data_IF_038348260359
#
_entry.id   IF_038348260359
#
_cell.length_a   1.000
_cell.length_b   1.000
_cell.length_c   1.000
_cell.angle_alpha   90.00
_cell.angle_beta   90.00
_cell.angle_gamma   90.00
#
_symmetry.space_group_name_H-M   'P 1'
#
loop_
_entity.id
_entity.type
_entity.pdbx_description
1 polymer ?
#
# COMPACT_ATOMS: atom_id res chain seq x y z
N UNK A 1 9.70 0.80 47.47
CA UNK A 1 8.96 -0.36 46.58
C UNK A 1 8.09 0.94 45.70
N UNK A 2 9.12 1.25 44.30
CA UNK A 2 8.48 2.09 43.47
C UNK A 2 8.20 0.99 42.51
N UNK A 3 6.55 1.21 42.02
CA UNK A 3 5.94 0.02 40.75
C UNK A 3 6.26 1.02 39.81
N UNK A 4 7.14 0.97 39.05
CA UNK A 4 7.32 1.88 37.56
C UNK A 4 5.94 0.97 36.83
N UNK A 5 4.92 1.52 36.57
CA UNK A 5 4.13 1.45 35.29
C UNK A 5 4.16 2.01 34.23
N UNK A 6 4.36 0.35 33.25
CA UNK A 6 4.83 0.66 31.73
C UNK A 6 3.44 1.15 31.16
N UNK A 7 3.56 2.12 30.97
CA UNK A 7 2.48 2.44 29.79
C UNK A 7 2.99 2.15 28.29
N UNK A 8 1.88 1.01 28.15
CA UNK A 8 1.77 0.56 26.70
C UNK A 8 1.08 1.05 26.03
N UNK A 9 1.75 2.51 25.13
CA UNK A 9 0.93 2.87 24.43
C UNK A 9 0.17 2.40 23.53
N UNK A 10 -0.71 2.81 23.30
CA UNK A 10 -1.70 2.46 21.80
C UNK A 10 -0.36 2.42 20.16
N UNK A 11 -0.37 0.72 20.13
CA UNK A 11 0.06 0.37 18.99
C UNK A 11 -0.23 1.40 18.24
N UNK A 12 0.08 2.82 17.68
CA UNK A 12 -0.41 3.31 16.74
C UNK A 12 -0.54 2.80 14.83
N UNK A 13 -1.76 2.31 15.13
CA UNK A 13 -2.62 2.19 13.65
C UNK A 13 -1.25 2.89 12.74
N UNK A 14 -0.46 2.35 11.99
CA UNK A 14 0.28 3.07 10.81
C UNK A 14 -0.98 3.54 10.10
N UNK A 15 -0.78 5.44 9.60
CA UNK A 15 -1.72 5.47 9.16
C UNK A 15 -1.43 5.41 7.80
N UNK A 16 -2.57 5.71 6.91
CA UNK A 16 -1.89 5.85 5.06
C UNK A 16 -1.06 6.66 4.67
N UNK A 17 -0.37 6.74 3.94
CA UNK A 17 0.65 8.26 3.61
C UNK A 17 0.56 7.62 1.95
N UNK A 18 -0.24 9.45 1.90
CA UNK A 18 -0.36 9.04 -0.01
C UNK A 18 0.58 10.09 -0.77
N UNK A 19 1.36 10.84 0.16
CA UNK A 19 2.43 11.26 -0.71
C UNK A 19 3.37 10.13 -0.66
N UNK A 20 3.95 9.36 0.83
CA UNK A 20 4.80 8.31 0.49
C UNK A 20 4.72 7.31 -0.59
N UNK A 21 3.28 6.86 -0.87
CA UNK A 21 2.90 6.04 -2.06
C UNK A 21 3.20 6.75 -3.37
N UNK A 22 2.67 7.92 -3.77
CA UNK A 22 3.43 8.84 -5.01
C UNK A 22 4.69 8.89 -5.57
N UNK A 23 5.41 9.28 -4.41
CA UNK A 23 7.11 8.81 -4.38
C UNK A 23 7.36 7.35 -5.31
N UNK A 24 6.61 6.65 -4.57
CA UNK A 24 6.98 4.66 -4.90
C UNK A 24 6.61 4.38 -5.95
N UNK A 25 5.34 5.42 -6.38
CA UNK A 25 4.96 4.98 -7.72
C UNK A 25 4.58 6.66 -8.86
N UNK A 26 6.10 6.56 -9.16
CA UNK A 26 6.39 7.73 -10.46
C UNK A 26 5.72 7.24 -11.39
N UNK A 27 5.70 8.52 -12.63
CA UNK A 27 5.12 7.41 -14.26
C UNK A 27 6.37 6.88 -14.52
N UNK A 28 6.05 5.50 -15.15
CA UNK A 28 6.82 4.45 -15.59
C UNK A 28 6.53 4.10 -17.01
N UNK A 29 5.57 4.69 -17.59
CA UNK A 29 5.40 3.95 -19.02
C UNK A 29 4.46 5.00 -19.47
N UNK A 30 4.08 4.91 -20.81
CA UNK A 30 3.21 5.64 -22.08
C UNK A 30 1.79 5.71 -21.11
N UNK A 31 1.31 4.96 -20.76
CA UNK A 31 0.22 4.81 -19.94
C UNK A 31 -0.18 5.47 -18.74
N UNK A 32 0.68 4.99 -17.71
CA UNK A 32 0.98 5.87 -16.50
C UNK A 32 1.65 7.38 -16.29
N UNK A 33 2.26 8.19 -17.82
CA UNK A 33 2.47 9.29 -18.00
C UNK A 33 0.98 10.11 -17.57
N UNK A 34 0.29 9.35 -18.18
CA UNK A 34 -1.18 10.39 -18.12
C UNK A 34 -2.17 10.09 -17.07
N UNK A 35 -1.78 9.30 -16.37
CA UNK A 35 -2.20 8.85 -15.04
C UNK A 35 -2.07 10.06 -13.85
N UNK A 36 -3.16 10.75 -13.52
CA UNK A 36 -3.08 12.05 -12.81
C UNK A 36 -2.85 11.31 -11.06
N UNK A 37 -2.15 12.36 -10.15
CA UNK A 37 -2.17 11.72 -8.99
C UNK A 37 -3.33 11.12 -8.07
N UNK A 38 -4.33 11.57 -8.03
CA UNK A 38 -5.59 11.09 -7.95
C UNK A 38 -5.77 9.48 -8.41
N UNK A 39 -5.65 9.61 -9.59
CA UNK A 39 -5.61 8.11 -10.32
C UNK A 39 -4.93 7.31 -10.12
N UNK A 40 -4.02 7.23 -9.65
CA UNK A 40 -2.60 6.43 -8.94
C UNK A 40 -3.12 6.63 -7.47
N UNK A 41 -3.06 6.96 -6.85
CA UNK A 41 -3.97 7.28 -5.16
C UNK A 41 -5.31 6.28 -5.31
N UNK A 42 -6.26 6.38 -6.35
CA UNK A 42 -7.60 5.65 -6.60
C UNK A 42 -6.93 4.17 -6.94
N UNK A 43 -6.09 3.82 -7.73
CA UNK A 43 -5.54 2.48 -8.22
C UNK A 43 -4.83 2.00 -6.59
N UNK A 44 -4.11 2.89 -5.53
CA UNK A 44 -3.57 2.44 -4.61
C UNK A 44 -4.22 1.61 -3.82
N UNK A 45 -5.62 2.45 -3.70
CA UNK A 45 -6.78 1.86 -2.57
C UNK A 45 -7.67 0.87 -3.07
N UNK A 46 -8.05 0.86 -4.16
CA UNK A 46 -8.25 -0.52 -5.32
C UNK A 46 -7.69 -1.50 -4.86
N UNK A 47 -6.44 -1.48 -5.24
CA UNK A 47 -5.24 -2.52 -4.35
C UNK A 47 -5.44 -2.69 -3.05
N UNK A 48 -5.29 -1.93 -2.59
CA UNK A 48 -5.91 -2.23 -0.34
C UNK A 48 -7.10 -2.73 -0.49
N UNK A 49 -8.18 -2.45 -1.01
CA UNK A 49 -9.44 -3.48 -1.15
C UNK A 49 -9.41 -4.98 -1.61
N UNK A 50 -9.26 -4.93 -3.16
CA UNK A 50 -8.98 -5.95 -2.67
C UNK A 50 -7.76 -7.16 -2.77
N UNK A 51 -6.77 -7.31 -1.64
CA UNK A 51 -6.22 -7.60 -0.52
C UNK A 51 -7.08 -7.66 0.61
N UNK A 52 -7.86 -6.63 1.12
CA UNK A 52 -8.13 -6.80 2.21
C UNK A 52 -9.85 -7.63 2.00
N UNK A 53 -10.42 -7.63 0.94
CA UNK A 53 -11.10 -8.82 0.45
C UNK A 53 -10.92 -10.18 -0.13
N UNK A 54 -9.73 -10.31 0.62
CA UNK A 54 -8.85 -11.87 0.06
C UNK A 54 -8.40 -12.14 -1.11
N UNK A 55 -8.45 -10.96 -1.98
CA UNK A 55 -7.62 -11.30 -3.19
C UNK A 55 -6.12 -11.68 -3.05
N UNK A 56 -5.72 -12.56 -3.45
CA UNK A 56 -4.43 -12.73 -3.40
C UNK A 56 -3.58 -11.79 -4.14
N UNK A 57 -2.64 -11.45 -3.66
CA UNK A 57 -1.27 -10.61 -3.77
C UNK A 57 -1.12 -10.58 -5.47
N UNK A 58 -0.29 -11.64 -5.30
CA UNK A 58 0.45 -12.26 -7.07
C UNK A 58 -1.60 -12.12 -8.06
N UNK A 59 -2.27 -12.17 -7.77
CA UNK A 59 -3.55 -11.99 -8.60
C UNK A 59 -3.39 -10.25 -8.60
N UNK A 60 -3.43 -9.90 -7.62
CA UNK A 60 -3.48 -8.45 -8.10
C UNK A 60 -2.41 -7.52 -8.87
N UNK A 61 -1.37 -8.25 -8.39
CA UNK A 61 -0.49 -7.52 -9.11
C UNK A 61 -0.12 -7.98 -10.39
N UNK A 62 -0.82 -9.16 -11.25
CA UNK A 62 -1.20 -9.56 -12.49
C UNK A 62 -1.98 -8.46 -13.03
N UNK A 63 -2.63 -7.95 -12.70
CA UNK A 63 -4.06 -7.18 -12.59
C UNK A 63 -3.53 -5.49 -12.93
N UNK A 64 -2.48 -5.24 -12.93
CA UNK A 64 -1.83 -4.18 -12.78
C UNK A 64 -0.53 -4.21 -13.51
N UNK A 65 -0.05 -5.03 -14.13
CA UNK A 65 1.11 -4.70 -15.36
C UNK A 65 1.26 -3.89 -16.03
N UNK A 66 -0.01 -4.01 -16.93
CA UNK A 66 -0.05 -2.94 -18.04
C UNK A 66 -0.10 -1.26 -17.06
N UNK A 67 0.03 -1.26 -16.00
CA UNK A 67 0.51 0.42 -15.60
C UNK A 67 2.42 0.36 -15.11
N UNK A 68 2.82 -1.19 -15.53
CA UNK A 68 3.91 -1.65 -15.26
C UNK A 68 4.58 -2.32 -14.46
N UNK A 69 5.63 -1.84 -13.45
CA UNK A 69 5.39 -2.69 -12.33
C UNK A 69 3.97 -3.10 -11.62
N UNK A 70 3.59 -3.81 -11.90
CA UNK A 70 2.42 -4.29 -10.70
C UNK A 70 2.83 -4.84 -9.16
N UNK A 71 3.98 -5.49 -9.08
CA UNK A 71 4.48 -5.53 -8.03
C UNK A 71 4.62 -4.84 -7.10
N UNK A 72 5.43 -3.81 -7.94
CA UNK A 72 5.91 -2.33 -7.24
C UNK A 72 4.39 -1.80 -6.86
N UNK A 73 3.14 -1.55 -7.03
CA UNK A 73 1.73 -1.25 -7.46
C UNK A 73 1.37 -1.91 -5.76
N UNK A 74 1.55 -2.63 -5.43
CA UNK A 74 0.97 -3.70 -4.37
C UNK A 74 2.11 -3.34 -3.43
N UNK A 75 3.06 -3.71 -3.63
CA UNK A 75 3.92 -3.01 -2.52
C UNK A 75 4.28 -1.94 -1.59
N UNK A 76 3.95 -1.15 -2.79
CA UNK A 76 3.58 0.55 -1.95
C UNK A 76 2.11 0.67 -1.52
N UNK A 77 1.29 0.49 -2.01
CA UNK A 77 -0.35 0.64 -0.90
C UNK A 77 -0.04 -0.62 -0.05
N UNK A 78 0.59 -1.82 0.20
CA UNK A 78 0.45 -2.36 1.18
C UNK A 78 1.36 -1.53 2.41
N UNK A 79 2.78 -1.09 1.92
CA UNK A 79 3.51 -0.51 2.93
C UNK A 79 3.08 0.80 3.77
N UNK A 80 2.72 2.00 2.01
CA UNK A 80 2.12 3.07 2.49
C UNK A 80 0.35 3.62 2.88
N UNK A 81 -0.70 2.64 2.34
CA UNK A 81 -1.96 3.09 2.09
C UNK A 81 -2.66 2.07 3.12
N UNK A 82 -1.84 0.67 2.77
CA UNK A 82 -2.63 -0.57 4.02
C UNK A 82 -2.11 -1.26 4.28
N UNK A 83 -1.00 -0.98 5.66
CA UNK A 83 0.11 -1.62 6.23
C UNK A 83 -0.35 -2.87 6.66
N UNK A 84 -1.81 -3.10 7.26
CA UNK A 84 -2.60 -3.69 7.89
C UNK A 84 -2.49 -5.02 7.13
N UNK A 85 -2.83 -4.64 5.80
CA UNK A 85 -2.86 -5.95 4.62
C UNK A 85 -1.08 -6.76 4.96
N UNK A 86 -0.08 -6.09 5.39
CA UNK A 86 1.44 -6.96 5.46
C UNK A 86 0.90 -8.12 6.49
N UNK A 87 0.63 -9.67 5.93
CA UNK A 87 0.92 -10.95 6.97
C UNK A 87 2.27 -10.68 6.74
N UNK A 88 2.78 -10.36 7.76
CA UNK A 88 3.94 -10.84 8.58
C UNK A 88 4.64 -11.87 7.89
N UNK A 89 5.29 -11.99 6.59
CA UNK A 89 5.28 -13.20 5.45
C UNK A 89 6.60 -13.91 6.69
N UNK A 90 5.88 -15.56 7.01
CA UNK A 90 6.27 -16.55 7.86
C UNK A 90 7.06 -17.25 6.39
#
# INVERSE_FOLDING_TARGET
>A
MASMGLLLGPSGVAQADDQAFLDQIPPRNYISMYTTDAGRLANGYQICTMIKTGTPTHVVAESYMKLGDGWAWVNAAQRELCPDTLVHSG
#
